data_IF_639288790525
#
_entry.id   IF_639288790525
#
_cell.length_a   1.000
_cell.length_b   1.000
_cell.length_c   1.000
_cell.angle_alpha   90.00
_cell.angle_beta   90.00
_cell.angle_gamma   90.00
#
_symmetry.space_group_name_H-M   'P 1'
#
loop_
_entity.id
_entity.type
_entity.pdbx_description
1 polymer ?
#
# COMPACT_ATOMS: atom_id res chain seq x y z
N UNK A 1 2.26 10.00 1.89
CA UNK A 1 1.75 8.52 1.30
C UNK A 1 3.22 8.48 0.53
N UNK A 2 3.83 8.71 -0.29
CA UNK A 2 4.55 7.98 -1.02
C UNK A 2 6.10 7.70 -0.47
N UNK A 3 6.40 8.57 0.81
CA UNK A 3 7.49 8.23 1.40
C UNK A 3 7.15 7.22 2.37
N UNK A 4 6.29 7.38 3.23
CA UNK A 4 5.61 5.81 4.04
C UNK A 4 5.80 4.68 3.17
N UNK A 5 4.99 4.77 1.79
CA UNK A 5 5.31 3.44 1.21
C UNK A 5 6.69 3.16 0.78
N UNK A 6 7.27 3.79 0.04
CA UNK A 6 8.90 3.76 0.36
C UNK A 6 10.00 3.19 1.35
N UNK A 7 9.68 3.77 2.61
CA UNK A 7 10.34 3.09 3.67
C UNK A 7 9.75 1.85 4.06
N UNK A 8 8.39 1.27 4.27
CA UNK A 8 8.03 0.28 4.05
C UNK A 8 8.32 -1.04 3.37
N UNK A 9 8.79 -0.76 2.50
CA UNK A 9 8.79 -1.67 1.42
C UNK A 9 10.24 -1.38 1.59
N UNK A 10 11.25 -0.34 1.72
CA UNK A 10 12.54 -0.69 1.99
C UNK A 10 13.09 -1.38 3.11
N UNK A 11 11.96 -0.94 4.28
CA UNK A 11 12.95 -1.35 5.57
C UNK A 11 12.36 -2.65 6.15
N UNK A 12 10.89 -2.81 5.88
CA UNK A 12 10.01 -3.74 6.66
C UNK A 12 9.44 -4.56 5.44
N UNK A 13 10.29 -4.94 4.13
CA UNK A 13 10.08 -4.95 2.76
C UNK A 13 8.42 -5.89 2.99
N UNK A 14 7.56 -4.74 3.26
CA UNK A 14 6.08 -5.64 3.16
C UNK A 14 5.07 -3.94 2.26
N UNK A 15 4.10 -4.49 1.39
CA UNK A 15 3.03 -3.03 0.98
C UNK A 15 2.80 -2.19 2.45
N UNK A 16 2.39 -1.12 1.78
CA UNK A 16 1.28 -0.51 2.72
C UNK A 16 -0.24 -0.75 2.49
N UNK A 17 -0.87 -0.78 4.11
CA UNK A 17 -2.37 -0.77 4.21
C UNK A 17 -2.65 0.33 3.93
N UNK A 18 -3.45 0.68 3.09
CA UNK A 18 -3.98 2.00 2.63
C UNK A 18 -5.11 2.55 4.06
N UNK A 19 -5.63 2.27 4.31
CA UNK A 19 -6.99 2.20 5.38
C UNK A 19 -6.03 2.80 6.40
N UNK A 20 -5.07 2.38 6.89
CA UNK A 20 -3.48 2.71 8.34
C UNK A 20 -3.58 4.34 7.99
N UNK A 21 -3.60 5.20 6.95
CA UNK A 21 -3.36 6.23 6.48
C UNK A 21 -4.59 7.49 7.31
N UNK A 22 -6.16 6.43 7.99
CA UNK A 22 -6.85 6.76 8.79
C UNK A 22 -6.53 7.10 9.83
N UNK A 23 -5.75 6.35 10.49
CA UNK A 23 -4.80 5.87 11.80
C UNK A 23 -4.26 6.55 12.08
N UNK A 24 -3.91 7.06 13.42
CA UNK A 24 -2.37 7.51 13.89
C UNK A 24 -1.46 7.23 13.22
N UNK A 25 -0.33 8.20 12.87
CA UNK A 25 -0.54 9.53 12.96
C UNK A 25 -0.75 10.14 12.24
N UNK A 26 -1.36 9.84 11.08
CA UNK A 26 -1.90 10.57 9.83
C UNK A 26 -3.46 11.39 9.77
N UNK A 27 -4.13 10.52 10.31
CA UNK A 27 -5.37 10.76 10.18
C UNK A 27 -6.24 11.24 9.17
N UNK A 28 -5.81 10.92 7.86
CA UNK A 28 -6.59 11.75 6.65
C UNK A 28 -8.00 10.94 6.66
N UNK A 29 -8.89 11.95 6.03
CA UNK A 29 -10.20 11.52 5.86
C UNK A 29 -9.92 10.63 4.15
N UNK A 30 -10.59 9.80 3.96
CA UNK A 30 -11.22 9.14 2.91
C UNK A 30 -10.74 9.49 1.68
N UNK A 31 -11.42 10.77 1.20
CA UNK A 31 -11.76 11.57 0.21
C UNK A 31 -9.81 12.24 0.44
N UNK A 32 -9.26 12.35 1.33
CA UNK A 32 -8.31 12.99 0.84
C UNK A 32 -6.86 12.15 0.48
N UNK A 33 -7.35 10.68 0.94
CA UNK A 33 -6.59 9.22 0.44
C UNK A 33 -6.46 8.93 -0.99
N UNK A 34 -7.85 9.28 -1.43
CA UNK A 34 -8.10 9.09 -2.79
C UNK A 34 -7.62 10.12 -3.67
N UNK A 35 -7.41 10.98 -3.55
CA UNK A 35 -7.34 12.49 -4.25
C UNK A 35 -5.78 12.61 -4.15
N UNK A 36 -5.07 12.16 -3.26
CA UNK A 36 -3.76 11.50 -3.57
C UNK A 36 -3.32 10.77 -3.75
N UNK A 37 -3.75 9.33 -4.23
CA UNK A 37 -3.78 8.26 -5.11
C UNK A 37 -4.40 8.75 -6.43
N UNK A 38 -5.06 9.74 -6.83
CA UNK A 38 -5.52 10.08 -7.80
C UNK A 38 -4.22 10.86 -8.21
N UNK A 39 -3.76 11.93 -7.69
CA UNK A 39 -2.89 12.63 -7.98
C UNK A 39 -0.98 12.13 -8.26
N UNK A 40 -1.05 11.02 -7.76
CA UNK A 40 0.41 10.30 -7.46
C UNK A 40 0.34 8.99 -8.70
N UNK A 41 -0.62 9.07 -9.41
CA UNK A 41 -0.92 8.03 -10.76
C UNK A 41 -0.44 8.88 -11.88
N UNK A 42 -0.43 10.34 -11.67
CA UNK A 42 0.18 11.00 -12.88
C UNK A 42 1.23 11.67 -12.97
N UNK A 43 1.95 12.11 -11.91
CA UNK A 43 2.70 12.89 -11.50
C UNK A 43 4.22 12.22 -11.45
N UNK A 44 4.62 11.88 -12.34
CA UNK A 44 6.15 11.23 -12.65
C UNK A 44 7.27 11.26 -11.53
N UNK A 45 7.22 12.08 -10.57
CA UNK A 45 8.06 11.74 -8.88
C UNK A 45 7.42 10.69 -8.25
N UNK A 46 5.96 9.79 -8.62
CA UNK A 46 5.55 9.31 -8.12
C UNK A 46 5.47 7.33 -8.82
N UNK A 47 5.65 7.70 -9.86
CA UNK A 47 5.59 6.79 -11.14
C UNK A 47 6.44 5.28 -10.19
N UNK A 48 6.96 5.24 -9.76
CA UNK A 48 7.21 3.57 -8.70
C UNK A 48 5.84 3.14 -7.58
N UNK A 49 5.36 3.80 -7.01
CA UNK A 49 3.96 3.97 -6.31
C UNK A 49 2.91 3.40 -7.31
N UNK A 50 2.64 1.90 -6.83
CA UNK A 50 1.58 1.16 -7.73
C UNK A 50 0.88 0.64 -6.54
N UNK A 51 -0.40 -0.01 -6.87
CA UNK A 51 -1.58 -0.15 -5.97
C UNK A 51 -1.16 -1.80 -6.22
N UNK A 52 -1.52 -2.16 -5.43
CA UNK A 52 -2.43 -3.97 -5.25
C UNK A 52 -3.50 -4.38 -4.15
N UNK A 53 -4.34 -5.00 -4.67
CA UNK A 53 -5.44 -5.37 -4.42
C UNK A 53 -5.37 -6.55 -3.22
N UNK A 54 -6.39 -7.22 -2.95
CA UNK A 54 -6.67 -8.87 -2.00
C UNK A 54 -7.42 -9.25 -2.85
N UNK A 55 -7.66 -10.50 -2.68
CA UNK A 55 -9.17 -10.71 -2.68
C UNK A 55 -10.66 -10.44 -1.77
N UNK A 56 -9.99 -9.73 -0.67
CA UNK A 56 -10.89 -9.22 -0.54
C UNK A 56 -11.27 -7.65 -0.15
N UNK A 57 -10.74 -7.32 -1.75
CA UNK A 57 -11.00 -5.88 -1.67
C UNK A 57 -10.14 -4.54 -0.96
N UNK A 58 -8.93 -5.14 -0.25
CA UNK A 58 -8.65 -4.96 0.73
C UNK A 58 -7.15 -3.75 -0.32
N UNK A 59 -7.35 -2.34 -0.48
CA UNK A 59 -6.12 -1.85 -1.38
C UNK A 59 -4.83 -1.34 -0.34
N UNK A 60 -3.69 -2.03 -0.78
CA UNK A 60 -2.46 -1.61 -0.84
C UNK A 60 -1.52 -0.91 -1.75
N UNK A 61 -0.62 -0.24 -1.11
CA UNK A 61 0.55 0.13 -2.30
C UNK A 61 1.87 -0.38 -1.93
N UNK A 62 2.49 0.07 -2.87
CA UNK A 62 3.75 -0.50 -3.06
C UNK A 62 4.80 0.26 -3.92
N UNK A 63 6.21 0.22 -3.72
CA UNK A 63 7.08 0.76 -4.41
C UNK A 63 7.97 -0.67 -5.47
N UNK A 64 8.02 -0.09 -6.34
CA UNK A 64 8.24 -1.05 -7.79
C UNK A 64 9.72 -0.47 -7.66
N UNK A 65 10.18 0.40 -7.05
CA UNK A 65 11.50 0.42 -6.71
C UNK A 65 12.61 -0.62 -5.30
N UNK A 66 11.41 -1.06 -4.97
CA UNK A 66 12.03 -1.83 -3.76
C UNK A 66 11.55 -3.45 -3.58
N UNK A 67 10.03 -3.33 -4.15
CA UNK A 67 9.54 -4.69 -4.03
C UNK A 67 8.99 -4.82 -5.77
N UNK A 68 8.76 -6.23 -5.83
CA UNK A 68 8.05 -6.62 -6.97
C UNK A 68 6.51 -6.75 -6.85
N UNK A 69 5.55 -6.93 -7.74
CA UNK A 69 4.20 -6.67 -8.13
C UNK A 69 4.01 -8.43 -7.47
N UNK A 70 4.67 -9.53 -7.96
CA UNK A 70 4.32 -10.45 -7.12
C UNK A 70 4.33 -11.14 -5.41
N UNK A 71 5.47 -10.45 -4.99
CA UNK A 71 5.92 -9.96 -3.73
C UNK A 71 5.06 -9.56 -2.92
N UNK A 72 4.59 -8.08 -3.05
CA UNK A 72 3.42 -7.10 -2.77
C UNK A 72 2.03 -7.93 -2.52
N UNK A 73 1.56 -8.88 -3.94
CA UNK A 73 0.77 -9.45 -3.73
C UNK A 73 0.88 -10.29 -3.24
N UNK A 74 1.83 -11.50 -3.02
CA UNK A 74 1.19 -12.51 -1.78
C UNK A 74 1.58 -11.84 -0.16
N UNK A 75 2.12 -10.89 -0.09
CA UNK A 75 2.00 -10.40 1.45
C UNK A 75 0.63 -9.97 1.36
N UNK A 76 0.01 -9.53 0.43
CA UNK A 76 -1.31 -8.15 0.85
C UNK A 76 -2.31 -9.55 0.78
N UNK A 77 -2.54 -10.81 0.47
CA UNK A 77 -3.29 -11.91 0.48
C UNK A 77 -3.35 -12.61 1.57
N UNK A 78 -1.84 -12.77 2.15
CA UNK A 78 -1.05 -13.35 3.25
C UNK A 78 -2.00 -12.19 4.51
N UNK A 79 -1.65 -10.93 4.57
CA UNK A 79 -2.16 -10.42 5.55
C UNK A 79 -3.49 -10.23 5.35
N UNK A 80 -4.59 -9.91 4.85
CA UNK A 80 -5.99 -10.46 4.30
C UNK A 80 -6.90 -11.37 4.49
N UNK A 81 -6.05 -12.26 4.13
CA UNK A 81 -6.64 -13.33 4.38
C UNK A 81 -6.07 -14.64 4.93
N UNK A 82 -5.12 -15.18 4.46
CA UNK A 82 -3.78 -16.44 5.37
C UNK A 82 -3.75 -16.62 6.53
N UNK A 83 -3.43 -15.18 7.02
CA UNK A 83 -3.25 -14.78 8.60
C UNK A 83 -4.61 -15.29 9.09
N UNK A 84 -5.56 -15.22 8.90
CA UNK A 84 -6.85 -15.45 9.96
C UNK A 84 -7.00 -16.65 9.22
N UNK A 85 -6.66 -17.73 8.33
CA UNK A 85 -7.34 -18.92 8.74
C UNK A 85 -6.43 -19.72 9.60
N UNK A 86 -4.77 -19.24 9.14
CA UNK A 86 -3.91 -19.68 10.47
C UNK A 86 -3.22 -18.89 11.11
N UNK A 87 -3.83 -18.63 12.57
CA UNK A 87 -3.64 -17.96 13.49
C UNK A 87 -2.09 -18.57 13.80
#
# INVERSE_FOLDING_TARGET
IAHAVRFECQTYPRPYKVAMLMQAPYYFQEAQIEAAIAAMDVAPEYADIRQVESSTAVLYLFSERFMTYGKAYGLCEWFEVEQFQNP
#
